data_IF_352455564017
#
_entry.id   IF_352455564017
#
_cell.length_a   1.000
_cell.length_b   1.000
_cell.length_c   1.000
_cell.angle_alpha   90.00
_cell.angle_beta   90.00
_cell.angle_gamma   90.00
#
_symmetry.space_group_name_H-M   'P 1'
#
loop_
_entity.id
_entity.type
_entity.pdbx_description
1 polymer ?
#
# COMPACT_ATOMS: atom_id res chain seq x y z
N UNK A 1 41.72 28.16 -6.35
CA UNK A 1 40.70 28.00 -6.34
C UNK A 1 40.51 26.28 -6.10
N UNK A 2 39.80 25.74 -5.09
CA UNK A 2 39.77 24.58 -4.25
C UNK A 2 38.61 23.31 -5.37
N UNK A 3 39.38 22.55 -6.31
CA UNK A 3 38.51 21.83 -7.17
C UNK A 3 37.79 20.63 -6.13
N UNK A 4 37.75 20.24 -4.63
CA UNK A 4 37.35 19.50 -3.67
C UNK A 4 36.10 20.24 -3.24
N UNK A 5 35.94 21.52 -3.06
CA UNK A 5 34.53 22.06 -2.47
C UNK A 5 33.42 21.87 -3.62
N UNK A 6 33.65 22.05 -4.93
CA UNK A 6 32.62 21.70 -5.82
C UNK A 6 32.00 20.51 -5.58
N UNK A 7 32.53 19.34 -4.97
CA UNK A 7 32.11 18.00 -5.52
C UNK A 7 31.51 17.95 -3.94
N UNK A 8 31.66 18.58 -2.99
CA UNK A 8 31.30 18.46 -1.68
C UNK A 8 29.39 19.49 -1.77
N UNK A 9 29.81 20.37 -2.37
CA UNK A 9 28.46 21.52 -2.45
C UNK A 9 27.26 20.43 -3.56
N UNK A 10 27.88 19.76 -4.24
CA UNK A 10 27.17 19.04 -4.96
C UNK A 10 26.26 18.22 -4.21
N UNK A 11 26.95 17.07 -3.36
CA UNK A 11 26.07 16.14 -2.37
C UNK A 11 24.95 16.51 -1.50
N UNK A 12 24.81 17.80 -1.39
CA UNK A 12 23.70 18.33 -0.80
C UNK A 12 22.84 19.11 -1.11
N UNK A 13 22.83 18.79 -2.77
CA UNK A 13 22.06 19.36 -3.77
C UNK A 13 21.18 18.42 -4.09
N UNK A 14 21.67 16.90 -4.05
CA UNK A 14 21.54 15.58 -4.61
C UNK A 14 20.61 15.54 -2.99
N UNK A 15 20.93 15.82 -1.91
CA UNK A 15 19.71 15.17 -0.74
C UNK A 15 18.57 16.63 -0.84
N UNK A 16 18.93 17.37 -1.20
CA UNK A 16 17.73 18.97 -0.88
C UNK A 16 17.26 18.91 -2.39
N UNK A 17 16.77 17.83 -3.37
CA UNK A 17 16.35 17.36 -4.75
C UNK A 17 15.60 16.03 -4.01
N UNK A 18 16.02 15.14 -2.86
CA UNK A 18 15.14 13.86 -2.56
C UNK A 18 14.16 14.59 -1.44
N UNK A 19 14.55 15.56 -0.81
CA UNK A 19 13.63 16.03 0.19
C UNK A 19 12.56 16.61 -0.24
N UNK A 20 12.35 17.39 -1.65
CA UNK A 20 10.58 18.33 -2.10
C UNK A 20 10.20 17.05 -2.58
N UNK A 21 10.49 15.78 -3.19
CA UNK A 21 9.52 14.77 -3.46
C UNK A 21 8.95 14.33 -2.43
N UNK A 22 9.01 14.36 -0.75
CA UNK A 22 8.67 14.07 0.27
C UNK A 22 7.45 14.67 0.45
N UNK A 23 7.53 16.06 0.20
CA UNK A 23 5.97 17.15 0.45
C UNK A 23 5.11 17.28 -0.69
N UNK A 24 4.96 16.68 -1.99
CA UNK A 24 3.06 16.26 -2.29
C UNK A 24 2.43 15.13 -1.82
N UNK A 25 3.12 14.13 -0.87
CA UNK A 25 2.53 13.02 -0.86
C UNK A 25 1.93 13.06 0.61
N UNK A 26 1.55 13.80 1.18
CA UNK A 26 0.60 14.29 2.29
C UNK A 26 -0.49 15.05 2.42
N UNK A 27 -0.98 14.72 1.57
CA UNK A 27 -2.53 14.62 1.23
C UNK A 27 -3.58 13.81 1.89
N UNK A 28 -3.76 13.93 3.15
CA UNK A 28 -4.73 13.13 3.73
C UNK A 28 -5.64 12.61 3.12
N UNK A 29 -5.04 11.08 3.40
CA UNK A 29 -6.66 10.20 3.09
C UNK A 29 -7.00 10.01 4.44
N UNK A 30 -8.23 9.94 4.89
CA UNK A 30 -8.87 9.79 5.67
C UNK A 30 -8.92 8.42 6.23
N UNK A 31 -8.62 7.69 7.43
CA UNK A 31 -8.52 6.55 7.80
C UNK A 31 -9.96 5.50 7.10
N UNK A 32 -10.46 5.59 5.82
CA UNK A 32 -11.28 4.80 5.22
C UNK A 32 -10.28 3.55 4.59
N UNK A 33 -10.96 2.56 5.47
CA UNK A 33 -10.01 1.39 5.26
C UNK A 33 -10.43 0.65 4.21
N UNK A 34 -9.47 0.89 2.78
CA UNK A 34 -9.66 0.75 1.65
C UNK A 34 -9.32 -0.49 1.01
N UNK A 35 -10.26 -1.42 0.75
CA UNK A 35 -9.56 -2.34 0.33
C UNK A 35 -8.85 -2.18 -1.23
N UNK A 36 -8.73 -1.86 -1.54
CA UNK A 36 -7.82 -1.70 -2.59
C UNK A 36 -6.79 -1.25 -2.37
N UNK A 37 -6.16 -0.47 -1.29
CA UNK A 37 -5.22 -0.19 -0.42
C UNK A 37 -4.58 -1.47 0.16
N UNK A 38 -5.00 -2.26 0.87
CA UNK A 38 -4.80 -3.17 1.13
C UNK A 38 -4.42 -4.12 0.39
N UNK A 39 -4.96 -4.62 -0.84
CA UNK A 39 -4.34 -5.63 -1.65
C UNK A 39 -3.55 -4.67 -2.11
N UNK A 40 -3.46 -3.11 -2.28
CA UNK A 40 -2.59 -2.66 -2.87
C UNK A 40 -2.64 -2.62 -4.76
N UNK A 41 -4.09 -2.91 -4.87
CA UNK A 41 -4.33 -2.96 -6.24
C UNK A 41 -5.29 -1.62 -6.66
N UNK A 42 -5.68 -1.12 -7.49
CA UNK A 42 -6.58 -0.20 -8.47
C UNK A 42 -8.07 -0.61 -8.28
N UNK A 43 -8.84 0.71 -8.55
CA UNK A 43 -9.90 -0.04 -8.88
C UNK A 43 -10.40 -0.64 -10.30
N UNK A 44 -9.50 -0.58 -11.00
CA UNK A 44 -9.38 -1.07 -12.35
C UNK A 44 -8.53 -2.23 -12.29
N UNK A 45 -9.24 -2.90 -11.63
CA UNK A 45 -8.15 -4.88 -11.44
C UNK A 45 -8.84 -5.91 -12.03
N UNK A 46 -7.82 -7.04 -12.68
CA UNK A 46 -8.32 -8.42 -12.70
C UNK A 46 -8.64 -9.49 -11.38
N UNK A 47 -9.20 -10.00 -11.63
CA UNK A 47 -9.47 -11.33 -10.93
C UNK A 47 -8.12 -11.95 -10.45
N UNK A 48 -7.53 -12.14 -11.40
CA UNK A 48 -6.26 -12.49 -11.48
C UNK A 48 -5.52 -11.83 -10.58
N UNK A 49 -5.19 -10.83 -11.07
CA UNK A 49 -4.49 -9.75 -10.22
C UNK A 49 -4.62 -9.39 -8.40
N UNK A 50 -5.91 -9.66 -8.32
CA UNK A 50 -6.36 -9.51 -6.85
C UNK A 50 -5.62 -11.15 -6.22
N UNK A 51 -5.85 -12.17 -6.70
CA UNK A 51 -5.25 -13.42 -6.22
C UNK A 51 -3.93 -13.65 -6.24
N UNK A 52 -2.96 -12.90 -7.53
CA UNK A 52 -1.73 -12.47 -7.08
C UNK A 52 -1.15 -11.99 -5.86
N UNK A 53 -1.98 -10.76 -5.91
CA UNK A 53 -1.53 -10.05 -4.63
C UNK A 53 -1.60 -10.30 -3.44
N UNK A 54 -3.09 -10.87 -3.47
CA UNK A 54 -3.54 -12.04 -2.09
C UNK A 54 -2.22 -12.87 -1.63
N UNK A 55 -1.85 -13.61 -2.43
CA UNK A 55 -0.94 -14.67 -2.34
C UNK A 55 0.35 -14.33 -1.72
N UNK A 56 1.14 -12.77 -2.85
CA UNK A 56 2.14 -12.07 -2.43
C UNK A 56 1.93 -11.56 -1.39
N UNK A 57 1.25 -11.24 -0.64
CA UNK A 57 0.95 -10.36 0.71
C UNK A 57 0.87 -11.95 1.97
N UNK A 58 0.10 -12.82 2.06
CA UNK A 58 0.07 -13.84 2.43
C UNK A 58 1.42 -14.53 2.49
N UNK A 59 1.91 -14.74 1.77
CA UNK A 59 3.60 -14.94 1.81
C UNK A 59 4.70 -14.19 2.58
N UNK A 60 3.77 -13.07 2.84
CA UNK A 60 4.93 -11.81 2.93
C UNK A 60 4.56 -11.47 5.00
N UNK A 61 3.14 -11.83 5.15
CA UNK A 61 2.39 -11.81 6.49
C UNK A 61 2.27 -13.50 7.15
N UNK A 62 2.63 -14.65 6.20
CA UNK A 62 2.37 -15.61 6.80
C UNK A 62 3.26 -16.22 8.35
N UNK A 63 1.91 -16.59 9.41
CA UNK A 63 1.91 -16.57 10.48
C UNK A 63 3.36 -17.47 10.74
N UNK A 64 3.80 -18.45 9.87
CA UNK A 64 4.64 -19.24 10.08
C UNK A 64 6.35 -18.77 9.87
N UNK A 65 6.33 -17.75 8.91
CA UNK A 65 7.81 -17.07 8.66
C UNK A 65 7.70 -15.54 9.47
N UNK A 66 6.35 -15.20 10.10
CA UNK A 66 6.24 -13.97 10.71
C UNK A 66 5.44 -14.35 12.05
N UNK A 67 5.96 -14.11 12.71
CA UNK A 67 4.81 -14.44 14.49
C UNK A 67 5.44 -12.68 15.22
N UNK A 68 4.89 -11.97 14.19
CA UNK A 68 4.44 -10.73 14.99
C UNK A 68 2.45 -10.50 15.18
N UNK A 69 2.66 -9.49 16.09
CA UNK A 69 0.79 -9.14 16.13
C UNK A 69 0.63 -8.68 14.85
N UNK A 70 1.50 -7.62 14.40
CA UNK A 70 1.16 -7.08 13.07
C UNK A 70 0.85 -7.73 11.78
N UNK A 71 1.75 -9.00 11.95
CA UNK A 71 1.43 -9.90 10.61
C UNK A 71 0.02 -10.37 10.40
N UNK A 72 -0.69 -10.82 12.10
CA UNK A 72 -2.14 -11.19 11.98
C UNK A 72 -2.77 -10.00 11.85
N UNK A 73 -2.75 -9.14 12.25
CA UNK A 73 -3.45 -7.58 11.87
C UNK A 73 -4.07 -7.25 10.41
N UNK A 74 -2.62 -7.67 10.03
CA UNK A 74 -2.67 -7.52 8.42
C UNK A 74 -3.30 -8.44 7.34
N UNK A 75 -3.17 -9.53 7.95
CA UNK A 75 -3.22 -10.99 7.15
C UNK A 75 -5.12 -11.08 7.24
N UNK A 76 -5.88 -11.08 8.44
CA UNK A 76 -7.04 -10.45 8.40
C UNK A 76 -7.59 -9.49 7.89
N UNK A 77 -6.93 -8.15 7.81
CA UNK A 77 -7.61 -7.14 7.12
C UNK A 77 -7.02 -7.91 5.16
N UNK A 78 -6.32 -8.69 4.58
CA UNK A 78 -5.94 -8.60 3.75
C UNK A 78 -6.80 -9.69 3.11
N UNK A 79 -7.83 -10.99 3.83
CA UNK A 79 -8.58 -12.03 4.01
C UNK A 79 -9.61 -11.22 3.71
N UNK A 80 -10.02 -10.63 4.09
CA UNK A 80 -11.65 -9.53 4.32
C UNK A 80 -11.63 -9.07 2.66
N UNK A 81 -10.30 -8.04 2.59
CA UNK A 81 -10.13 -7.18 1.16
C UNK A 81 -10.31 -8.31 0.02
N UNK A 82 -9.41 -9.60 -0.01
CA UNK A 82 -9.81 -10.48 -0.61
C UNK A 82 -11.13 -10.92 -0.79
N UNK A 83 -12.24 -11.20 0.08
CA UNK A 83 -13.47 -11.76 0.35
C UNK A 83 -14.64 -11.06 -0.23
N UNK A 84 -14.31 -9.36 0.20
CA UNK A 84 -15.26 -8.55 -0.55
C UNK A 84 -14.88 -8.33 -1.97
N UNK A 85 -13.60 -8.19 -2.58
CA UNK A 85 -13.30 -7.85 -3.70
C UNK A 85 -13.63 -9.33 -4.96
N UNK A 86 -12.98 -9.84 -4.72
CA UNK A 86 -13.44 -11.64 -5.09
C UNK A 86 -14.32 -11.88 -6.14
N UNK A 87 -15.58 -11.44 -5.24
CA UNK A 87 -17.13 -11.63 -5.55
C UNK A 87 -17.44 -10.13 -5.77
N UNK A 88 -18.64 -10.10 -7.24
CA UNK A 88 -18.52 -9.03 -7.89
C UNK A 88 -19.99 -8.67 -6.76
N UNK A 89 -20.84 -9.12 -6.25
CA UNK A 89 -21.69 -8.71 -5.62
C UNK A 89 -21.49 -8.34 -4.39
N UNK A 90 -20.41 -8.64 -3.49
CA UNK A 90 -19.63 -8.34 -2.34
C UNK A 90 -19.10 -7.17 -2.55
N UNK A 91 -18.64 -6.95 -3.73
CA UNK A 91 -17.87 -6.13 -4.60
C UNK A 91 -18.96 -4.30 -4.27
N UNK A 92 -20.19 -4.96 -5.20
CA UNK A 92 -21.17 -4.00 -5.84
C UNK A 92 -21.20 -3.31 -4.78
N UNK A 93 -22.16 -4.14 -3.42
CA UNK A 93 -22.32 -3.66 -2.16
C UNK A 93 -21.51 -2.44 -1.53
N UNK A 94 -20.14 -2.94 -1.69
CA UNK A 94 -18.98 -2.14 -0.95
C UNK A 94 -18.61 -1.01 -1.37
N UNK A 95 -18.95 -0.83 -3.28
CA UNK A 95 -18.89 0.18 -4.06
C UNK A 95 -20.52 1.06 -3.83
N UNK A 96 -21.36 0.67 -3.44
CA UNK A 96 -22.68 1.22 -3.04
C UNK A 96 -22.87 1.68 -1.99
N UNK A 97 -22.48 0.95 -1.10
CA UNK A 97 -22.24 1.32 0.45
C UNK A 97 -21.55 2.14 0.93
N UNK A 98 -20.44 2.24 0.70
CA UNK A 98 -19.66 3.10 1.25
C UNK A 98 -19.23 3.11 2.19
N UNK A 99 -18.82 2.20 2.99
CA UNK A 99 -18.15 2.09 4.22
C UNK A 99 -19.48 2.25 4.81
N UNK A 100 -20.50 1.35 5.32
CA UNK A 100 -21.81 0.80 6.12
C UNK A 100 -20.22 0.11 7.31
N UNK A 101 -19.70 0.60 7.82
CA UNK A 101 -18.92 0.61 9.26
C UNK A 101 -19.44 1.20 10.47
#
# INVERSE_FOLDING_TARGET
MDVRKIWEEGKEQYKKRRAKKRRRKAKSEPDIFDYYQILGITRDYTIQEIKAQYRKLMLKYHPDRNKTKSAEAKCKKINEAYEVLSDPDKKARYDEYGVIS
#
